data_IF_428110776895
#
_entry.id   IF_428110776895
#
_cell.length_a   1.000
_cell.length_b   1.000
_cell.length_c   1.000
_cell.angle_alpha   90.00
_cell.angle_beta   90.00
_cell.angle_gamma   90.00
#
_symmetry.space_group_name_H-M   'P 1'
#
loop_
_entity.id
_entity.type
_entity.pdbx_description
1 polymer ?
#
# COMPACT_ATOMS: atom_id res chain seq x y z
N UNK A 1 2.44 -2.83 16.26
CA UNK A 1 3.49 -2.05 15.76
C UNK A 1 4.33 -1.84 14.41
N UNK A 2 4.99 -3.23 14.22
CA UNK A 2 5.58 -3.74 13.00
C UNK A 2 4.92 -2.65 11.71
N UNK A 3 4.13 -3.09 11.44
CA UNK A 3 3.67 -2.20 10.39
C UNK A 3 3.06 -0.87 10.15
N UNK A 4 3.15 -0.33 11.70
CA UNK A 4 3.37 1.15 11.45
C UNK A 4 4.33 2.04 11.64
N UNK A 5 5.22 1.15 11.57
CA UNK A 5 6.82 1.07 11.12
C UNK A 5 7.36 1.33 9.49
N UNK A 6 6.68 0.33 9.42
CA UNK A 6 6.52 0.05 7.76
C UNK A 6 6.04 1.46 6.91
N UNK A 7 4.70 1.90 7.57
CA UNK A 7 3.91 2.41 6.65
C UNK A 7 4.93 3.71 6.43
N UNK A 8 5.37 4.34 7.32
CA UNK A 8 5.83 5.43 8.20
C UNK A 8 7.53 5.24 7.06
N UNK A 9 8.39 4.41 7.30
CA UNK A 9 9.48 4.07 6.38
C UNK A 9 9.18 3.93 5.17
N UNK A 10 7.96 3.68 4.13
CA UNK A 10 7.66 3.54 2.93
C UNK A 10 7.53 5.37 2.73
N UNK A 11 6.67 6.23 3.72
CA UNK A 11 6.56 7.70 3.39
C UNK A 11 8.01 7.96 3.22
N UNK A 12 9.02 8.26 4.25
CA UNK A 12 10.13 8.54 3.99
C UNK A 12 11.01 8.06 2.69
N UNK A 13 11.49 6.71 2.73
CA UNK A 13 11.72 6.01 1.07
C UNK A 13 11.09 6.59 0.29
N UNK A 14 9.99 7.25 0.28
CA UNK A 14 8.84 7.92 -1.14
C UNK A 14 9.79 9.21 -1.00
N UNK A 15 10.01 10.09 -0.09
CA UNK A 15 10.33 11.47 -0.23
C UNK A 15 11.92 11.49 -0.50
N UNK A 16 12.68 10.33 0.25
CA UNK A 16 13.83 10.14 -0.15
C UNK A 16 14.48 10.27 -2.27
N UNK A 17 13.10 9.16 -2.82
CA UNK A 17 13.21 9.23 -4.16
C UNK A 17 12.76 9.90 -5.11
N UNK A 18 12.27 11.11 -4.50
CA UNK A 18 11.10 11.65 -5.09
C UNK A 18 12.30 12.63 -6.52
N UNK A 19 13.15 12.54 -6.51
CA UNK A 19 13.76 13.39 -7.40
C UNK A 19 14.67 12.25 -8.36
N UNK A 20 14.26 11.01 -7.90
CA UNK A 20 15.32 9.85 -8.87
C UNK A 20 14.96 9.87 -10.32
N UNK A 21 16.04 9.96 -11.18
CA UNK A 21 15.58 10.14 -12.54
C UNK A 21 14.76 8.53 -12.99
N UNK A 22 14.93 8.09 -12.29
CA UNK A 22 13.94 6.65 -12.55
C UNK A 22 12.13 6.49 -12.56
N UNK A 23 11.59 7.62 -11.55
CA UNK A 23 10.57 8.04 -11.47
C UNK A 23 9.80 6.64 -10.61
N UNK A 24 10.31 5.85 -9.87
CA UNK A 24 10.43 5.02 -9.03
C UNK A 24 8.72 4.87 -7.99
N UNK A 25 7.36 4.74 -8.48
CA UNK A 25 6.75 4.88 -7.52
C UNK A 25 6.50 3.62 -6.36
N UNK A 26 6.63 4.66 -4.98
CA UNK A 26 6.68 3.83 -3.85
C UNK A 26 5.56 4.12 -2.76
N UNK A 27 4.37 3.03 -2.50
CA UNK A 27 3.88 3.10 -1.83
C UNK A 27 3.55 1.86 -0.58
N UNK A 28 2.39 1.90 0.70
CA UNK A 28 1.80 0.79 1.22
C UNK A 28 0.49 0.83 0.87
N UNK A 29 0.41 -0.84 1.64
CA UNK A 29 -1.30 -1.12 1.15
C UNK A 29 -1.67 -2.06 2.07
N UNK A 30 -2.58 -1.99 2.28
CA UNK A 30 -3.44 -3.37 3.08
C UNK A 30 -4.21 -4.31 1.97
N UNK A 31 -4.14 -5.41 2.15
CA UNK A 31 -4.89 -6.69 0.76
C UNK A 31 -6.45 -6.84 1.37
N UNK A 32 -6.59 -6.30 2.85
CA UNK A 32 -7.54 -6.66 3.64
C UNK A 32 -7.13 -8.06 4.15
N UNK A 33 -8.67 -8.27 4.79
CA UNK A 33 -8.54 -9.42 5.71
C UNK A 33 -8.77 -10.67 5.01
N UNK A 34 -7.72 -11.25 3.92
CA UNK A 34 -7.37 -12.52 3.34
C UNK A 34 -7.73 -13.64 3.91
N UNK A 35 -8.28 -14.82 3.50
CA UNK A 35 -8.59 -15.84 3.89
C UNK A 35 -6.64 -16.59 3.59
N UNK A 36 -5.83 -17.18 4.79
CA UNK A 36 -4.84 -17.21 5.01
C UNK A 36 -4.01 -18.25 5.93
N UNK A 37 -3.19 -18.67 5.89
CA UNK A 37 -2.06 -19.45 6.85
C UNK A 37 -1.99 -18.72 8.22
N UNK A 38 -1.87 -17.25 8.06
CA UNK A 38 -1.75 -16.21 8.87
C UNK A 38 -2.49 -16.24 10.00
N UNK A 39 -4.18 -16.10 9.20
CA UNK A 39 -5.44 -16.23 10.36
C UNK A 39 -5.95 -17.25 10.26
N UNK A 40 -5.41 -18.34 10.00
CA UNK A 40 -6.00 -19.91 9.79
C UNK A 40 -7.24 -20.10 8.73
N UNK A 41 -7.17 -19.45 7.78
CA UNK A 41 -7.93 -19.10 6.91
C UNK A 41 -9.71 -18.62 7.23
N UNK A 42 -9.45 -17.72 8.14
CA UNK A 42 -10.71 -16.98 8.58
C UNK A 42 -10.99 -15.67 8.07
N UNK A 43 -10.27 -14.99 7.15
CA UNK A 43 -10.48 -13.98 6.60
C UNK A 43 -11.75 -13.87 5.38
N UNK A 44 -12.17 -13.00 5.36
CA UNK A 44 -13.37 -12.84 4.71
C UNK A 44 -13.31 -12.94 2.81
N UNK A 45 -11.98 -12.31 2.67
CA UNK A 45 -11.21 -11.99 1.33
C UNK A 45 -10.80 -13.69 0.72
N UNK A 46 -10.87 -13.62 -0.50
CA UNK A 46 -10.03 -14.68 -1.16
C UNK A 46 -9.09 -14.14 -1.74
N UNK A 47 -7.66 -14.90 -1.83
CA UNK A 47 -6.59 -14.72 -2.48
C UNK A 47 -6.32 -13.66 -3.25
N UNK A 48 -7.43 -13.80 -4.50
CA UNK A 48 -7.26 -12.79 -5.23
C UNK A 48 -8.06 -11.93 -5.19
N UNK A 49 -9.17 -11.38 -4.26
CA UNK A 49 -9.65 -10.33 -3.83
C UNK A 49 -8.63 -9.44 -2.73
N UNK A 50 -7.42 -10.37 -2.29
CA UNK A 50 -6.51 -9.63 -1.54
C UNK A 50 -5.70 -8.58 -2.35
N UNK A 51 -5.36 -9.87 -3.64
CA UNK A 51 -3.89 -9.51 -4.66
C UNK A 51 -4.62 -8.20 -5.10
N UNK A 52 -5.62 -8.10 -5.45
CA UNK A 52 -5.99 -6.47 -6.05
C UNK A 52 -5.57 -5.53 -5.94
N UNK A 53 -5.46 -4.95 -4.64
CA UNK A 53 -4.44 -3.85 -4.42
C UNK A 53 -3.34 -3.50 -4.44
N UNK A 54 -2.08 -4.51 -4.07
CA UNK A 54 -0.99 -5.01 -4.49
C UNK A 54 -0.88 -5.02 -6.01
N UNK A 55 -1.83 -5.74 -6.92
CA UNK A 55 -1.49 -5.72 -8.44
C UNK A 55 -1.54 -4.41 -8.61
N UNK A 56 -2.82 -3.84 -8.42
CA UNK A 56 -3.02 -1.90 -8.99
C UNK A 56 -1.79 -1.43 -9.05
N UNK A 57 -1.14 -1.46 -7.51
CA UNK A 57 0.24 -0.44 -7.28
C UNK A 57 1.26 -1.09 -8.51
N UNK A 58 1.40 -2.50 -8.38
CA UNK A 58 2.61 -2.92 -9.29
C UNK A 58 2.70 -2.93 -10.82
N UNK A 59 1.19 -2.36 -11.12
CA UNK A 59 0.84 -2.52 -12.57
C UNK A 59 0.53 -0.94 -12.88
N UNK A 60 1.02 0.24 -11.75
CA UNK A 60 0.28 1.76 -12.58
C UNK A 60 1.19 2.01 -13.90
N UNK A 61 0.14 3.01 -14.60
CA UNK A 61 0.83 3.15 -15.86
C UNK A 61 1.91 3.67 -15.54
N UNK A 62 3.40 3.58 -16.94
CA UNK A 62 4.52 4.38 -16.61
C UNK A 62 4.60 5.46 -16.51
N UNK A 63 3.32 6.40 -16.74
CA UNK A 63 3.13 8.22 -17.04
C UNK A 63 2.45 8.21 -15.46
N UNK A 64 2.57 7.52 -14.76
CA UNK A 64 1.50 7.68 -13.57
C UNK A 64 2.68 8.10 -12.44
N UNK A 65 1.78 9.69 -11.75
CA UNK A 65 2.63 10.25 -11.31
C UNK A 65 1.49 10.07 -9.89
N UNK A 66 0.82 9.34 -9.37
CA UNK A 66 0.32 8.80 -8.30
C UNK A 66 -0.78 7.54 -8.46
N UNK A 67 -0.88 6.92 -7.23
CA UNK A 67 -0.74 7.33 -5.35
C UNK A 67 1.39 7.03 -5.66
N UNK A 68 1.75 8.17 -4.71
CA UNK A 68 3.34 8.36 -4.52
C UNK A 68 3.53 8.95 -2.60
N UNK A 69 3.97 7.55 -2.13
CA UNK A 69 4.13 8.01 -1.16
C UNK A 69 3.21 7.47 0.17
N UNK A 70 2.28 6.81 -0.33
CA UNK A 70 0.58 6.70 0.43
C UNK A 70 0.72 5.50 0.84
N UNK A 71 -0.71 5.33 1.77
CA UNK A 71 -1.19 4.20 2.36
C UNK A 71 -2.68 3.79 1.68
N UNK A 72 -2.75 2.62 1.11
CA UNK A 72 -3.68 2.49 -0.04
C UNK A 72 -4.49 1.22 0.72
N UNK A 73 -5.97 0.99 0.34
CA UNK A 73 -6.53 0.01 0.69
C UNK A 73 -7.77 0.20 -0.27
N UNK A 74 -8.28 -0.98 -0.78
CA UNK A 74 -9.33 -1.14 -1.51
C UNK A 74 -9.02 -0.05 -2.66
N UNK A 75 -7.97 0.15 -3.28
CA UNK A 75 -7.31 0.82 -3.83
C UNK A 75 -7.55 2.57 -4.00
N UNK A 76 -8.12 3.30 -3.15
CA UNK A 76 -8.01 3.84 -2.32
C UNK A 76 -7.26 4.66 -1.20
N UNK A 77 -6.65 6.11 -1.40
CA UNK A 77 -5.35 6.68 -0.59
C UNK A 77 -6.74 6.30 1.10
N UNK A 78 -5.74 6.02 1.92
CA UNK A 78 -6.45 6.32 3.09
C UNK A 78 -5.27 6.76 4.01
N UNK A 79 -6.08 7.66 4.74
CA UNK A 79 -5.59 8.89 5.67
C UNK A 79 -5.29 8.10 7.46
N UNK A 80 -3.96 7.87 7.67
CA UNK A 80 -3.65 6.89 8.68
C UNK A 80 -3.53 7.90 9.55
N UNK A 81 -3.30 9.16 9.61
CA UNK A 81 -3.81 10.07 10.53
C UNK A 81 -5.43 10.70 10.88
N UNK A 82 -6.02 10.52 10.18
CA UNK A 82 -7.14 11.17 10.03
C UNK A 82 -8.05 11.10 11.35
N UNK A 83 -7.57 10.12 12.48
CA UNK A 83 -8.28 9.91 14.04
C UNK A 83 -7.57 10.52 14.98
N UNK A 84 -5.96 10.79 15.07
CA UNK A 84 -5.29 11.78 15.67
C UNK A 84 -5.02 13.50 15.65
N UNK A 85 -6.13 13.89 14.45
CA UNK A 85 -5.94 16.00 14.53
C UNK A 85 -6.95 15.84 15.19
#
# INVERSE_FOLDING_TARGET
>A
MSKVGLCKATEILAEQYKSDPRHILINSCCPGYVSTDLNDHKGVKTILEGADTPFYLATLPDDAAEPYGEFISERKVVKIDAKYR
#
